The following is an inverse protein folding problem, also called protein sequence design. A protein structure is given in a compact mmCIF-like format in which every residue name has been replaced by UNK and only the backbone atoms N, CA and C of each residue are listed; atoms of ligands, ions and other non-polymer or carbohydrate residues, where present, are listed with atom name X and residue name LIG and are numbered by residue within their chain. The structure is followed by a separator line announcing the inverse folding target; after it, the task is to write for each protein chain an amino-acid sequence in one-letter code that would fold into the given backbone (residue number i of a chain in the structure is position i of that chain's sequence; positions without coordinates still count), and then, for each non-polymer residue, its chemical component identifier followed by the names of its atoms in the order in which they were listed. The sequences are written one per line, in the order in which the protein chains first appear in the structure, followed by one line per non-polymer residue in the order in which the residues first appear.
data_IF_701538816163
#
_entry.id   IF_701538816163
#
_cell.length_a   1.000
_cell.length_b   1.000
_cell.length_c   1.000
_cell.angle_alpha   90.00
_cell.angle_beta   90.00
_cell.angle_gamma   90.00
#
_symmetry.space_group_name_H-M   'P 1'
#
loop_
_entity.id
_entity.type
_entity.pdbx_description
1 polymer ?
#
# COMPACT_ATOMS: atom_id res chain seq x y z
N UNK A 1 44.32 45.07 -16.83
CA UNK A 1 43.55 44.52 -18.27
C UNK A 1 42.65 43.01 -17.47
N UNK A 2 41.47 42.52 -17.99
CA UNK A 2 40.93 41.00 -17.65
C UNK A 2 40.64 40.62 -16.27
N UNK A 3 38.99 41.08 -16.09
CA UNK A 3 37.99 40.48 -15.53
C UNK A 3 37.88 39.58 -16.65
N UNK A 4 37.73 38.46 -15.99
CA UNK A 4 36.04 37.84 -16.11
C UNK A 4 35.62 36.78 -14.55
N UNK A 5 34.42 36.46 -14.47
CA UNK A 5 33.34 36.49 -13.91
C UNK A 5 33.39 34.82 -12.84
N UNK A 6 32.94 35.26 -11.59
CA UNK A 6 32.08 34.43 -11.11
C UNK A 6 31.27 33.49 -11.72
N UNK A 7 31.07 32.30 -11.59
CA UNK A 7 29.86 31.20 -12.14
C UNK A 7 29.09 30.48 -10.54
N UNK A 8 28.18 31.05 -10.73
CA UNK A 8 27.70 30.39 -9.05
C UNK A 8 26.21 29.95 -10.26
N UNK A 9 26.30 28.51 -10.35
CA UNK A 9 24.99 27.93 -10.72
C UNK A 9 24.30 27.85 -9.82
N UNK A 10 22.83 29.21 -10.23
CA UNK A 10 22.00 29.25 -9.54
C UNK A 10 21.29 27.77 -9.40
N UNK A 11 20.44 27.32 -7.94
CA UNK A 11 19.56 26.62 -7.89
C UNK A 11 18.84 27.22 -8.34
N UNK A 12 18.15 25.76 -9.17
CA UNK A 12 16.89 25.55 -9.68
C UNK A 12 16.11 25.09 -9.13
N UNK A 13 15.00 25.52 -8.37
CA UNK A 13 13.88 24.73 -7.58
C UNK A 13 12.99 23.82 -8.58
N UNK A 14 13.21 22.96 -8.17
CA UNK A 14 12.30 21.98 -8.97
C UNK A 14 10.47 22.55 -8.52
N UNK A 15 10.06 23.62 -9.43
CA UNK A 15 8.65 24.00 -9.86
C UNK A 15 7.74 22.68 -9.94
N UNK A 16 7.02 22.07 -9.24
CA UNK A 16 5.74 20.97 -8.89
C UNK A 16 5.34 21.78 -10.59
N UNK A 17 5.90 20.62 -11.90
CA UNK A 17 4.50 21.13 -12.51
C UNK A 17 3.66 19.82 -12.51
N UNK A 18 2.71 20.00 -11.52
CA UNK A 18 1.45 19.15 -11.35
C UNK A 18 0.46 19.47 -12.54
N UNK A 19 0.84 19.49 -13.85
CA UNK A 19 -0.11 19.53 -14.81
C UNK A 19 -1.38 18.84 -14.76
N UNK A 20 -2.20 19.07 -14.19
CA UNK A 20 -3.36 18.23 -13.81
C UNK A 20 -4.43 17.92 -15.88
N UNK A 21 -4.60 16.45 -15.25
CA UNK A 21 -5.08 16.10 -16.53
C UNK A 21 -5.85 14.54 -16.14
N UNK A 22 -6.47 14.84 -15.03
CA UNK A 22 -7.53 13.18 -14.77
C UNK A 22 -8.70 14.40 -14.51
N UNK A 23 -9.31 14.88 -15.63
CA UNK A 23 -10.80 15.03 -15.90
C UNK A 23 -10.93 14.88 -17.24
N UNK A 24 -12.19 13.40 -17.72
CA UNK A 24 -11.99 13.01 -18.99
C UNK A 24 -11.86 11.22 -18.85
N UNK A 25 -12.86 10.87 -18.98
CA UNK A 25 -13.30 9.46 -19.42
C UNK A 25 -14.00 9.85 -20.59
N UNK A 26 -13.11 9.39 -21.53
CA UNK A 26 -13.52 9.23 -22.66
C UNK A 26 -13.86 8.06 -23.40
N UNK A 27 -15.32 7.72 -23.90
CA UNK A 27 -15.98 7.41 -24.55
C UNK A 27 -16.23 8.48 -25.73
N UNK A 28 -14.93 7.99 -26.91
CA UNK A 28 -15.26 8.51 -28.51
C UNK A 28 -14.20 8.14 -28.94
N UNK A 29 -14.29 7.35 -29.61
CA UNK A 29 -13.23 6.61 -30.81
C UNK A 29 -13.70 7.54 -32.04
N UNK A 30 -12.20 7.71 -33.19
CA UNK A 30 -11.90 8.03 -34.19
C UNK A 30 -11.58 9.32 -34.44
N UNK A 31 -10.40 10.51 -33.49
CA UNK A 31 -9.50 11.16 -34.09
C UNK A 31 -8.15 10.49 -34.59
N UNK A 32 -7.13 11.48 -35.08
CA UNK A 32 -5.77 11.01 -35.60
C UNK A 32 -5.07 11.72 -34.57
N UNK A 33 -5.54 12.52 -33.62
CA UNK A 33 -5.15 13.14 -32.28
C UNK A 33 -4.74 12.12 -31.38
N UNK A 34 -5.42 11.06 -31.31
CA UNK A 34 -5.38 10.68 -30.05
C UNK A 34 -3.97 9.07 -29.47
N UNK A 35 -3.18 8.92 -30.93
CA UNK A 35 -2.10 8.40 -31.46
C UNK A 35 -0.91 9.19 -30.94
N UNK A 36 -1.07 10.46 -31.54
CA UNK A 36 0.29 11.08 -30.72
C UNK A 36 0.12 11.40 -29.78
N UNK A 37 -0.86 11.20 -28.63
CA UNK A 37 -0.58 11.88 -27.50
C UNK A 37 -0.30 10.32 -26.88
N UNK A 38 -0.80 9.38 -26.89
CA UNK A 38 -0.79 8.03 -26.93
C UNK A 38 1.04 7.52 -26.69
N UNK A 39 1.49 7.56 -28.02
CA UNK A 39 2.98 7.49 -28.12
C UNK A 39 4.26 8.58 -27.60
N UNK A 40 3.64 10.05 -27.37
CA UNK A 40 4.42 10.76 -26.68
C UNK A 40 4.38 10.11 -24.82
N UNK A 41 2.96 9.70 -24.80
CA UNK A 41 2.73 8.86 -23.15
C UNK A 41 3.83 8.01 -22.85
N UNK A 42 3.68 7.22 -24.41
CA UNK A 42 4.68 5.33 -23.92
C UNK A 42 5.68 6.11 -23.48
N UNK A 43 6.31 7.17 -24.50
CA UNK A 43 8.09 7.30 -24.22
C UNK A 43 8.33 7.99 -22.71
N UNK A 44 7.51 8.70 -22.34
CA UNK A 44 7.93 8.71 -20.82
C UNK A 44 6.79 7.92 -19.50
N UNK A 45 6.86 6.52 -19.96
CA UNK A 45 6.48 5.61 -19.28
C UNK A 45 7.93 4.63 -19.04
N UNK A 46 8.13 4.65 -18.14
CA UNK A 46 9.11 3.23 -17.71
C UNK A 46 8.67 1.85 -17.76
N UNK A 47 9.63 1.55 -18.61
CA UNK A 47 9.22 -0.23 -18.92
C UNK A 47 8.77 -1.00 -17.60
N UNK A 48 7.68 -0.94 -17.30
CA UNK A 48 7.14 -1.74 -15.84
C UNK A 48 7.44 -3.30 -16.14
N UNK A 49 8.37 -4.06 -15.60
CA UNK A 49 8.28 -5.38 -15.60
C UNK A 49 6.90 -5.89 -15.66
N UNK A 50 6.75 -6.89 -16.64
CA UNK A 50 4.84 -7.14 -16.72
C UNK A 50 5.04 -8.59 -15.51
N UNK A 51 6.29 -8.91 -14.96
CA UNK A 51 6.07 -9.93 -13.82
C UNK A 51 4.88 -9.35 -12.84
N UNK A 52 3.60 -10.02 -13.07
CA UNK A 52 2.10 -9.76 -12.40
C UNK A 52 2.61 -10.63 -11.47
N UNK A 53 2.82 -9.41 -9.46
CA UNK A 53 3.19 -10.12 -8.75
C UNK A 53 1.88 -11.35 -8.01
N UNK A 54 2.52 -12.23 -8.43
CA UNK A 54 1.99 -13.88 -8.46
C UNK A 54 1.73 -14.10 -6.39
N UNK A 55 0.36 -13.64 -6.20
CA UNK A 55 0.12 -13.93 -4.53
C UNK A 55 0.15 -15.42 -4.94
N UNK A 56 0.66 -16.19 -4.58
CA UNK A 56 0.89 -17.40 -4.49
C UNK A 56 0.39 -18.10 -2.72
N UNK A 57 -1.07 -18.14 -2.52
CA UNK A 57 -1.29 -18.90 -1.09
C UNK A 57 -1.36 -20.50 -1.61
N UNK A 58 0.00 -20.22 -0.12
CA UNK A 58 0.96 -21.74 -0.17
C UNK A 58 -0.26 -22.95 0.99
N UNK A 59 -1.46 -23.47 0.17
CA UNK A 59 -2.52 -23.87 1.08
C UNK A 59 -1.45 -24.43 3.00
N UNK A 60 -0.41 -24.78 2.74
CA UNK A 60 0.44 -25.62 3.80
C UNK A 60 0.39 -24.55 5.00
N UNK A 61 1.10 -23.68 4.53
CA UNK A 61 1.06 -22.39 5.35
C UNK A 61 0.28 -21.74 5.86
N UNK A 62 -1.23 -21.80 5.28
CA UNK A 62 -2.31 -21.40 5.98
C UNK A 62 -2.80 -22.47 7.12
N UNK A 63 -2.66 -23.32 6.59
CA UNK A 63 -3.35 -24.31 7.98
C UNK A 63 -2.36 -25.13 8.48
N UNK A 64 -1.29 -24.42 8.88
CA UNK A 64 -0.18 -23.90 10.04
C UNK A 64 -0.90 -22.92 11.30
N UNK A 65 -1.45 -22.01 10.34
CA UNK A 65 -1.94 -20.64 11.03
C UNK A 65 -2.66 -20.67 12.10
N UNK A 66 -2.26 -20.47 13.07
CA UNK A 66 -3.59 -20.08 14.48
C UNK A 66 -4.40 -19.03 14.14
N UNK A 67 -4.20 -17.83 13.52
CA UNK A 67 -5.27 -16.96 13.19
C UNK A 67 -5.90 -17.49 12.23
N UNK A 68 -5.58 -18.78 11.16
CA UNK A 68 -6.58 -19.25 9.99
C UNK A 68 -7.57 -20.03 10.74
N UNK A 69 -7.29 -20.74 11.49
CA UNK A 69 -8.13 -21.83 12.66
C UNK A 69 -8.95 -20.62 13.29
N UNK A 70 -8.68 -19.33 14.28
CA UNK A 70 -9.61 -18.62 14.81
C UNK A 70 -10.70 -17.53 14.07
N UNK A 71 -10.47 -17.43 12.44
CA UNK A 71 -11.08 -16.95 11.49
C UNK A 71 -12.73 -17.48 10.84
N UNK A 72 -12.51 -18.80 11.91
CA UNK A 72 -13.65 -19.70 11.95
C UNK A 72 -14.58 -19.54 12.78
N UNK A 73 -14.09 -19.08 14.33
CA UNK A 73 -15.27 -18.99 15.17
C UNK A 73 -15.79 -17.36 15.22
N UNK A 74 -16.73 -16.54 15.84
CA UNK A 74 -17.05 -15.51 15.72
C UNK A 74 -16.47 -14.60 16.37
N UNK A 75 -16.72 -13.81 15.66
CA UNK A 75 -15.78 -12.35 16.83
C UNK A 75 -16.08 -12.19 17.95
N UNK A 76 -17.03 -12.26 18.36
CA UNK A 76 -16.96 -12.47 20.18
C UNK A 76 -16.31 -13.70 20.61
N UNK A 77 -16.16 -15.14 20.31
CA UNK A 77 -15.28 -16.54 20.20
C UNK A 77 -14.17 -15.87 20.33
N UNK A 78 -13.59 -15.45 19.42
CA UNK A 78 -12.16 -15.14 19.00
C UNK A 78 -11.58 -13.92 19.89
N UNK A 79 -11.95 -13.10 19.77
CA UNK A 79 -11.90 -12.35 20.78
C UNK A 79 -10.44 -12.20 22.28
N UNK A 80 -11.00 -12.81 22.67
CA UNK A 80 -9.57 -13.28 23.80
C UNK A 80 -8.82 -14.11 23.52
N UNK A 81 -8.34 -15.40 22.48
CA UNK A 81 -7.72 -15.18 21.72
C UNK A 81 -7.01 -14.25 21.03
N UNK A 82 -7.49 -13.62 20.43
CA UNK A 82 -6.88 -12.62 19.40
C UNK A 82 -6.07 -10.79 20.38
N UNK A 83 -6.38 -11.28 21.64
CA UNK A 83 -6.19 -9.93 22.35
C UNK A 83 -4.73 -10.89 23.13
N UNK A 84 -5.45 -12.20 23.26
CA UNK A 84 -3.79 -12.85 24.23
C UNK A 84 -2.07 -12.64 23.40
N UNK A 85 -2.51 -12.93 21.72
CA UNK A 85 -2.05 -12.95 20.63
C UNK A 85 -1.41 -11.67 20.67
N UNK A 86 -2.50 -10.46 20.62
CA UNK A 86 -1.60 -9.33 20.12
C UNK A 86 -0.76 -8.49 21.05
N UNK A 87 -0.97 -9.23 22.69
CA UNK A 87 0.45 -8.87 23.43
C UNK A 87 1.52 -9.65 23.05
N UNK A 88 1.56 -10.40 22.33
CA UNK A 88 2.41 -11.01 22.21
C UNK A 88 3.87 -10.90 21.07
N UNK A 89 4.56 -9.61 21.23
CA UNK A 89 5.10 -8.98 20.11
C UNK A 89 5.96 -9.98 19.46
N UNK A 90 6.83 -10.52 19.78
CA UNK A 90 7.29 -12.15 19.58
C UNK A 90 6.45 -12.75 18.72
N UNK A 91 5.37 -13.36 18.91
CA UNK A 91 4.51 -13.89 18.55
C UNK A 91 4.57 -13.85 16.43
N UNK A 92 4.95 -14.92 15.73
CA UNK A 92 4.92 -14.72 14.32
C UNK A 92 3.95 -14.21 13.99
N UNK A 93 2.52 -14.15 14.35
CA UNK A 93 1.49 -13.95 14.11
C UNK A 93 0.76 -12.70 14.99
N UNK A 94 1.65 -12.33 15.55
CA UNK A 94 1.25 -10.78 16.46
C UNK A 94 0.49 -9.49 15.43
N UNK A 95 1.33 -9.35 14.21
CA UNK A 95 0.84 -8.32 13.24
C UNK A 95 -0.84 -8.99 12.82
N UNK A 96 -0.45 -9.86 12.57
CA UNK A 96 -2.24 -10.46 12.40
C UNK A 96 -3.65 -10.50 13.37
N UNK A 97 -3.07 -10.96 14.21
CA UNK A 97 -3.99 -10.72 15.55
C UNK A 97 -4.32 -9.37 15.74
N UNK A 98 -3.57 -8.36 16.06
CA UNK A 98 -3.94 -7.16 15.60
C UNK A 98 -4.83 -6.85 14.92
N UNK A 99 -4.05 -7.17 13.99
CA UNK A 99 -4.90 -6.60 12.26
C UNK A 99 -6.58 -6.98 12.42
N UNK A 100 -6.66 -8.55 12.67
CA UNK A 100 -8.47 -9.07 12.93
C UNK A 100 -9.09 -8.72 14.02
N UNK A 101 -8.08 -8.27 15.61
CA UNK A 101 -8.62 -7.66 16.57
C UNK A 101 -9.26 -6.60 16.19
N UNK A 102 -8.42 -5.49 15.21
CA UNK A 102 -9.06 -4.02 14.73
C UNK A 102 -10.23 -4.42 14.08
N UNK A 103 -10.29 -5.04 13.34
CA UNK A 103 -10.94 -5.61 12.63
C UNK A 103 -12.64 -5.72 12.89
N UNK A 104 -12.61 -6.84 14.46
CA UNK A 104 -13.81 -7.20 15.30
C UNK A 104 -14.52 -5.89 15.86
N UNK A 105 -12.88 -5.01 16.57
CA UNK A 105 -13.52 -3.79 17.07
C UNK A 105 -14.31 -2.96 16.08
N UNK A 106 -14.18 -3.16 14.86
CA UNK A 106 -14.51 -1.83 14.29
C UNK A 106 -15.80 -2.56 13.87
N UNK A 107 -15.77 -3.72 13.53
CA UNK A 107 -17.76 -4.00 13.14
C UNK A 107 -18.35 -4.43 14.86
N UNK A 108 -17.65 -4.40 15.86
CA UNK A 108 -18.96 -4.00 16.65
C UNK A 108 -19.18 -2.87 17.20
N UNK A 109 -18.69 -1.20 16.28
CA UNK A 109 -18.61 0.06 16.49
C UNK A 109 -17.90 0.20 17.82
N UNK A 110 -16.32 0.15 18.06
CA UNK A 110 -15.55 0.03 18.70
C UNK A 110 -14.57 0.86 17.75
N UNK A 111 -14.54 2.18 16.98
CA UNK A 111 -13.61 2.48 16.02
C UNK A 111 -12.39 3.18 17.03
N UNK A 112 -12.59 3.44 17.93
CA UNK A 112 -11.37 4.27 18.79
C UNK A 112 -10.08 3.44 19.21
N UNK A 113 -10.81 1.80 19.75
CA UNK A 113 -10.40 0.90 20.20
C UNK A 113 -9.65 0.41 18.85
N UNK A 114 -10.00 0.37 17.85
CA UNK A 114 -9.55 -0.24 16.68
C UNK A 114 -8.87 0.68 15.89
N UNK A 115 -8.77 1.87 16.00
CA UNK A 115 -7.60 2.80 15.75
C UNK A 115 -6.46 2.17 16.76
N UNK A 116 -6.70 2.36 17.91
CA UNK A 116 -5.47 1.86 18.89
C UNK A 116 -4.89 0.83 18.36
N UNK A 117 -5.27 -0.26 18.10
CA UNK A 117 -5.07 -1.68 17.49
C UNK A 117 -4.59 -1.17 16.60
N UNK A 118 -4.39 -0.84 15.49
CA UNK A 118 -3.64 -0.82 14.10
C UNK A 118 -2.51 0.33 14.48
N UNK A 119 -2.06 1.40 15.39
CA UNK A 119 -1.06 2.05 15.81
C UNK A 119 0.17 1.29 15.48
N UNK A 120 1.13 1.97 14.38
CA UNK A 120 2.52 1.56 13.98
C UNK A 120 2.17 0.18 13.47
N UNK A 121 1.61 -0.39 13.19
CA UNK A 121 1.15 -2.24 12.67
C UNK A 121 1.29 -2.02 11.25
N UNK A 122 1.51 -1.12 10.40
CA UNK A 122 2.12 -1.27 9.35
C UNK A 122 3.59 -0.71 9.07
N UNK A 123 4.37 -0.74 10.18
CA UNK A 123 5.73 -1.14 10.51
C UNK A 123 6.34 -2.61 10.71
N UNK A 124 5.63 -3.11 11.01
CA UNK A 124 5.61 -4.82 11.21
C UNK A 124 4.86 -5.61 10.67
N UNK A 125 4.01 -5.20 9.77
CA UNK A 125 3.11 -6.40 8.80
C UNK A 125 3.02 -5.40 7.30
N UNK A 126 4.09 -5.73 6.60
CA UNK A 126 4.44 -5.79 5.27
C UNK A 126 3.16 -5.61 4.30
N UNK A 127 2.18 -6.99 4.68
CA UNK A 127 1.22 -6.93 3.78
C UNK A 127 0.18 -5.57 4.41
N UNK A 128 0.21 -4.61 5.08
CA UNK A 128 -0.63 -3.83 4.99
C UNK A 128 0.30 -1.90 4.90
N UNK A 129 1.12 -2.20 4.58
CA UNK A 129 2.09 -1.58 3.63
C UNK A 129 2.53 -1.84 2.60
N UNK A 130 1.28 -1.40 1.66
CA UNK A 130 1.36 -1.33 0.34
C UNK A 130 2.49 -1.74 -0.48
N UNK A 131 2.53 -2.11 -0.75
CA UNK A 131 4.00 -1.98 -2.04
C UNK A 131 4.30 -1.58 -2.67
N UNK A 132 4.66 -0.54 -2.15
CA UNK A 132 4.83 1.25 -2.59
C UNK A 132 6.14 1.56 -3.46
N UNK A 133 6.90 0.15 -3.71
CA UNK A 133 8.36 0.78 -3.86
C UNK A 133 8.98 -1.21 -4.01
N UNK A 134 8.89 -1.81 -5.55
CA UNK A 134 9.55 -2.86 -5.86
C UNK A 134 9.42 -2.19 -7.26
N UNK A 135 9.37 -1.38 -7.91
CA UNK A 135 9.48 -1.21 -9.19
C UNK A 135 10.93 -0.98 -9.36
#
# INVERSE_FOLDING_TARGET
MSNPKSNLPLIFSIAGVSLGAIVGGAILHQTHLDRQIADEVSSWLPEVPSEKPTFQLNPTQVQQSKIAQLVKLSPTERQPYLEAMSQQPSHPEHPRARYLLAMDRLAQNQPQEAIATLENLETRYPLLAAHILSQ
#
